data_IF_710938844806
#
_entry.id   IF_710938844806
#
_cell.length_a   1.000
_cell.length_b   1.000
_cell.length_c   1.000
_cell.angle_alpha   90.00
_cell.angle_beta   90.00
_cell.angle_gamma   90.00
#
_symmetry.space_group_name_H-M   'P 1'
#
loop_
_entity.id
_entity.type
_entity.pdbx_description
1 polymer ?
#
# COMPACT_ATOMS: atom_id res chain seq x y z
N UNK A 1 -11.39 -25.56 -7.67
CA UNK A 1 -12.58 -24.78 -7.36
C UNK A 1 -11.46 -23.82 -6.71
N UNK A 2 -9.85 -22.94 -7.16
CA UNK A 2 -9.73 -22.22 -6.47
C UNK A 2 -10.61 -21.50 -4.91
N UNK A 3 -10.20 -21.15 -4.05
CA UNK A 3 -10.88 -20.64 -2.65
C UNK A 3 -10.68 -18.99 -3.36
N UNK A 4 -11.88 -18.53 -3.03
CA UNK A 4 -12.08 -16.93 -3.54
C UNK A 4 -10.21 -16.27 -2.53
N UNK A 5 -9.51 -15.88 -3.54
CA UNK A 5 -8.23 -15.53 -3.01
C UNK A 5 -8.85 -13.50 -2.91
N UNK A 6 -8.65 -13.11 -1.82
CA UNK A 6 -8.87 -12.12 -1.24
C UNK A 6 -7.63 -11.67 -1.21
N UNK A 7 -6.90 -10.44 -1.58
CA UNK A 7 -5.45 -10.12 -1.78
C UNK A 7 -5.06 -9.38 -0.79
N UNK A 8 -4.92 -9.49 0.39
CA UNK A 8 -4.46 -8.38 1.53
C UNK A 8 -3.54 -7.25 0.78
N UNK A 9 -3.86 -6.42 0.76
CA UNK A 9 -3.18 -4.69 0.33
C UNK A 9 -2.46 -4.20 1.55
N UNK A 10 -1.41 -3.17 1.43
CA UNK A 10 -1.23 -2.62 2.50
C UNK A 10 -0.76 -1.26 1.78
N UNK A 11 -1.77 -0.18 2.14
CA UNK A 11 -1.59 0.97 1.36
C UNK A 11 -0.97 2.34 2.71
N UNK A 12 0.27 3.12 1.87
CA UNK A 12 0.69 3.88 2.61
C UNK A 12 -0.38 5.39 2.14
N UNK A 13 -0.92 5.98 2.78
CA UNK A 13 -1.18 7.16 2.15
C UNK A 13 -0.84 7.99 2.89
N UNK A 14 -0.51 9.54 2.36
CA UNK A 14 -0.11 10.88 2.33
C UNK A 14 -1.69 11.50 2.99
N UNK A 15 -1.29 11.43 4.49
CA UNK A 15 -2.85 12.40 5.28
C UNK A 15 -3.55 13.99 4.24
N UNK A 16 -2.89 14.51 3.20
CA UNK A 16 -2.96 15.71 2.75
C UNK A 16 -4.10 15.50 1.57
N UNK A 17 -3.36 14.25 0.95
CA UNK A 17 -4.13 14.12 -0.16
C UNK A 17 -4.58 12.94 -0.52
N UNK A 18 -3.77 12.30 -0.32
CA UNK A 18 -4.74 10.09 -0.82
C UNK A 18 -5.59 10.29 0.53
N UNK A 19 -5.06 10.20 1.64
CA UNK A 19 -6.18 9.72 2.83
C UNK A 19 -6.94 10.30 2.70
N UNK A 20 -7.25 11.66 2.82
CA UNK A 20 -8.76 12.50 2.67
C UNK A 20 -9.62 12.12 1.24
N UNK A 21 -8.60 11.76 0.34
CA UNK A 21 -9.80 11.29 -1.11
C UNK A 21 -9.98 10.19 -1.14
N UNK A 22 -9.46 9.33 0.49
CA UNK A 22 -10.31 7.75 0.81
C UNK A 22 -10.98 7.80 1.56
N UNK A 23 -11.16 8.84 2.09
CA UNK A 23 -12.13 9.40 3.58
C UNK A 23 -13.48 9.89 2.81
N UNK A 24 -12.89 10.61 1.38
CA UNK A 24 -14.01 11.50 0.78
C UNK A 24 -14.65 9.96 -0.20
N UNK A 25 -14.26 8.83 -0.39
CA UNK A 25 -14.60 7.96 -0.72
C UNK A 25 -15.43 7.39 -0.06
N UNK A 26 -14.92 7.11 1.19
CA UNK A 26 -16.01 6.34 2.43
C UNK A 26 -17.03 7.43 2.75
N UNK A 27 -17.34 8.33 2.75
CA UNK A 27 -17.98 9.53 3.26
C UNK A 27 -18.79 9.49 1.93
N UNK A 28 -19.05 9.50 0.67
CA UNK A 28 -19.35 9.33 -0.64
C UNK A 28 -19.87 8.13 -1.09
N UNK A 29 -20.12 7.07 -0.02
CA UNK A 29 -20.51 5.83 -0.62
C UNK A 29 -20.50 5.04 -2.02
N UNK A 30 -18.66 5.11 -1.85
CA UNK A 30 -18.38 4.67 -2.88
C UNK A 30 -17.82 3.26 -3.16
N UNK A 31 -18.63 2.46 -3.82
CA UNK A 31 -17.94 0.77 -3.81
C UNK A 31 -16.49 0.50 -4.21
N UNK A 32 -15.87 0.30 -3.43
CA UNK A 32 -14.37 -0.67 -3.65
C UNK A 32 -14.52 -1.88 -2.40
N UNK A 33 -13.40 -2.74 -3.14
CA UNK A 33 -12.71 -3.18 -1.42
C UNK A 33 -12.46 -2.94 -0.56
N UNK A 34 -12.12 -3.61 0.62
CA UNK A 34 -12.12 -3.42 2.08
C UNK A 34 -11.09 -3.98 2.41
N UNK A 35 -10.46 -4.78 1.31
CA UNK A 35 -8.98 -5.37 1.40
C UNK A 35 -7.31 -5.49 1.33
N UNK A 36 -7.67 -3.73 1.91
CA UNK A 36 -6.60 -2.30 1.79
C UNK A 36 -6.36 -2.10 3.22
N UNK A 37 -5.45 -2.63 3.92
CA UNK A 37 -4.91 -2.33 5.30
C UNK A 37 -4.43 -0.47 5.14
N UNK A 38 -4.87 0.13 5.43
CA UNK A 38 -4.15 2.16 5.23
C UNK A 38 -3.17 2.36 6.24
N UNK A 39 -2.36 2.40 6.47
CA UNK A 39 -1.33 3.02 7.06
C UNK A 39 -1.36 4.64 6.85
N UNK A 40 -1.60 5.48 7.43
CA UNK A 40 -1.55 7.03 7.70
C UNK A 40 -0.24 7.75 7.74
N UNK A 41 0.51 8.48 6.49
CA UNK A 41 1.85 8.82 6.79
C UNK A 41 1.62 10.46 6.28
N UNK A 42 2.18 11.37 6.75
CA UNK A 42 2.33 12.73 6.69
C UNK A 42 2.85 13.01 5.58
N UNK A 43 3.48 12.75 4.61
CA UNK A 43 3.71 12.89 3.71
C UNK A 43 4.61 11.87 2.51
N UNK A 44 3.86 11.25 1.41
CA UNK A 44 4.10 9.94 0.45
C UNK A 44 6.29 10.55 1.03
N UNK A 45 6.79 11.20 1.05
CA UNK A 45 7.77 11.63 0.55
C UNK A 45 8.42 10.76 2.05
N UNK A 46 7.86 10.65 3.58
CA UNK A 46 8.17 9.70 4.15
C UNK A 46 7.95 8.29 4.27
N UNK A 47 7.55 7.29 3.35
CA UNK A 47 7.62 6.17 3.46
C UNK A 47 9.00 6.30 2.55
N UNK A 48 9.61 4.77 3.41
CA UNK A 48 11.12 4.42 3.02
C UNK A 48 10.77 3.05 2.50
N UNK A 49 11.51 2.99 1.52
CA UNK A 49 11.58 1.40 0.83
C UNK A 49 11.66 0.43 1.73
N UNK A 50 12.06 0.22 3.13
CA UNK A 50 11.82 -0.67 3.71
C UNK A 50 11.06 -0.94 4.57
N UNK A 51 9.90 -0.16 4.71
CA UNK A 51 8.42 -0.04 5.03
C UNK A 51 7.69 -1.29 4.03
N UNK A 52 8.10 -0.96 2.26
CA UNK A 52 7.22 -1.57 1.33
C UNK A 52 8.26 -3.09 2.09
N UNK A 53 9.09 -3.32 1.49
CA UNK A 53 10.04 -4.70 1.85
C UNK A 53 9.47 -5.43 3.21
N UNK A 54 9.05 -4.86 4.25
CA UNK A 54 8.59 -5.10 5.96
C UNK A 54 7.05 -5.51 5.48
N UNK A 55 6.27 -4.83 4.89
CA UNK A 55 4.75 -4.92 4.27
C UNK A 55 4.72 -6.42 3.37
N UNK A 56 5.74 -6.34 2.75
CA UNK A 56 6.21 -8.27 2.05
C UNK A 56 6.55 -8.95 2.73
N UNK A 57 7.42 -8.92 3.57
CA UNK A 57 7.84 -9.73 4.45
C UNK A 57 6.64 -10.18 6.02
N UNK A 58 5.75 -9.47 6.11
CA UNK A 58 4.61 -9.63 7.19
C UNK A 58 3.00 -10.33 6.37
N UNK A 59 3.65 -10.73 4.60
CA UNK A 59 2.36 -11.30 4.28
C UNK A 59 1.54 -10.40 3.28
N UNK A 60 1.83 -9.44 2.98
CA UNK A 60 0.81 -8.54 1.80
C UNK A 60 1.58 -8.92 0.59
N UNK A 61 0.15 -8.84 -0.20
CA UNK A 61 0.13 -9.63 -1.15
C UNK A 61 0.20 -8.51 -2.53
N UNK A 62 0.14 -7.45 -1.69
CA UNK A 62 0.58 -5.71 -2.96
C UNK A 62 0.74 -4.54 -1.67
N UNK A 63 1.33 -3.56 -2.46
CA UNK A 63 1.70 -2.25 -1.54
C UNK A 63 1.40 -1.58 -2.49
N UNK A 64 0.29 -1.00 -1.76
CA UNK A 64 0.41 0.65 -2.79
C UNK A 64 0.97 1.72 -1.82
N UNK A 65 1.60 2.96 -2.86
CA UNK A 65 1.79 4.03 -1.84
C UNK A 65 0.96 5.48 -3.03
N UNK A 66 0.67 5.77 -2.20
CA UNK A 66 -0.26 6.75 -2.36
C UNK A 66 -0.30 8.40 -1.99
N UNK A 67 0.42 9.40 -2.76
CA UNK A 67 0.51 10.75 -2.38
C UNK A 67 -0.27 11.69 -3.39
N UNK A 68 0.07 13.15 -3.00
CA UNK A 68 -0.10 14.40 -3.76
C UNK A 68 0.02 14.17 -5.46
N UNK A 69 -0.68 14.99 -6.41
CA UNK A 69 -0.10 14.85 -7.62
C UNK A 69 1.38 15.43 -7.67
N UNK A 70 2.20 15.57 -8.43
CA UNK A 70 3.12 16.58 -8.62
C UNK A 70 3.12 17.20 -8.85
N UNK A 71 3.60 18.33 -8.02
CA UNK A 71 3.61 19.95 -8.13
C UNK A 71 2.50 20.28 -6.82
N UNK A 72 1.63 19.87 -6.14
CA UNK A 72 0.90 20.00 -4.94
C UNK A 72 1.09 19.62 -3.69
N UNK A 73 2.35 18.60 -3.51
CA UNK A 73 2.78 18.36 -2.07
C UNK A 73 2.75 19.41 -1.34
N UNK A 74 2.04 19.39 -0.11
CA UNK A 74 1.74 20.39 1.12
C UNK A 74 3.51 20.57 1.80
N UNK A 75 4.37 19.79 1.75
CA UNK A 75 5.71 19.92 2.15
C UNK A 75 6.10 19.85 0.68
N UNK A 76 6.12 20.67 -0.86
CA UNK A 76 7.04 21.04 -1.83
C UNK A 76 7.43 20.08 -2.37
N UNK A 77 8.46 19.68 -1.68
CA UNK A 77 9.41 17.97 -2.07
C UNK A 77 9.14 16.75 -2.09
N UNK A 78 8.05 16.23 -1.38
CA UNK A 78 7.78 15.11 -0.68
C UNK A 78 7.04 14.00 -2.12
N UNK A 79 6.45 14.48 -2.79
CA UNK A 79 6.27 13.57 -3.62
C UNK A 79 7.23 13.37 -4.77
N UNK A 80 8.20 14.28 -5.16
CA UNK A 80 9.16 13.79 -6.18
C UNK A 80 10.60 13.41 -5.42
N UNK A 81 10.04 13.19 -3.88
CA UNK A 81 11.16 12.55 -3.95
C UNK A 81 10.63 10.69 -3.21
N UNK A 82 9.64 10.52 -3.16
CA UNK A 82 8.69 9.56 -3.67
C UNK A 82 9.22 8.90 -5.25
N UNK A 83 8.70 9.47 -6.06
CA UNK A 83 8.73 8.93 -7.50
C UNK A 83 10.23 8.76 -7.67
N UNK A 84 11.33 8.99 -7.20
CA UNK A 84 13.21 8.89 -6.78
C UNK A 84 12.60 7.49 -6.60
N UNK A 85 12.40 7.25 -5.42
CA UNK A 85 12.48 6.52 -4.47
C UNK A 85 11.97 5.18 -4.56
N UNK A 86 10.21 5.63 -5.77
CA UNK A 86 9.51 4.16 -6.20
C UNK A 86 10.12 3.65 -7.64
N UNK A 87 10.60 4.49 -8.34
CA UNK A 87 11.57 4.16 -9.70
C UNK A 87 12.84 2.74 -9.19
N UNK A 88 13.55 3.29 -8.33
CA UNK A 88 14.53 2.98 -7.16
C UNK A 88 13.69 1.32 -7.09
N UNK A 89 12.93 1.41 -6.33
CA UNK A 89 12.12 0.33 -5.54
C UNK A 89 11.80 -0.94 -6.16
N UNK A 90 11.33 -0.41 -7.44
CA UNK A 90 10.93 -1.62 -8.18
C UNK A 90 11.76 -2.24 -9.04
N UNK A 91 12.78 -1.64 -9.26
CA UNK A 91 14.13 -2.56 -9.52
C UNK A 91 14.21 -3.54 -8.43
N UNK A 92 14.78 -3.02 -6.95
CA UNK A 92 15.00 -4.19 -6.37
C UNK A 92 13.96 -5.09 -5.89
N UNK A 93 12.87 -4.39 -6.02
CA UNK A 93 11.43 -5.79 -5.63
C UNK A 93 11.24 -6.67 -7.04
N UNK A 94 11.60 -6.42 -7.97
CA UNK A 94 11.98 -7.16 -9.27
C UNK A 94 13.50 -8.40 -9.22
N UNK A 95 14.30 -7.64 -8.54
CA UNK A 95 15.53 -8.66 -7.99
C UNK A 95 15.38 -9.36 -6.90
N UNK A 96 14.39 -9.29 -6.23
CA UNK A 96 14.03 -9.99 -5.30
C UNK A 96 12.83 -11.13 -5.66
N UNK A 97 12.43 -11.12 -7.06
CA UNK A 97 11.37 -11.67 -7.28
C UNK A 97 9.72 -11.66 -7.18
N UNK A 98 9.47 -10.35 -6.89
CA UNK A 98 8.29 -9.76 -6.51
C UNK A 98 7.76 -8.65 -8.14
N UNK A 99 7.07 -9.55 -8.00
CA UNK A 99 5.74 -9.33 -9.65
C UNK A 99 5.77 -7.59 -9.70
N UNK A 100 6.10 -6.90 -10.69
CA UNK A 100 5.21 -5.14 -10.79
C UNK A 100 4.48 -4.95 -11.08
N UNK A 101 3.36 -6.03 -10.43
CA UNK A 101 1.80 -5.62 -10.36
C UNK A 101 1.51 -5.61 -8.75
N UNK A 102 2.42 -5.67 -7.69
CA UNK A 102 2.27 -5.97 -6.65
C UNK A 102 2.67 -5.02 -5.51
N UNK A 103 3.61 -3.97 -6.57
CA UNK A 103 3.89 -2.37 -6.02
C UNK A 103 3.10 -1.36 -7.10
N UNK A 104 2.47 -0.77 -6.33
CA UNK A 104 1.87 0.55 -6.78
C UNK A 104 1.67 2.11 -6.75
N UNK A 105 2.22 2.84 -6.98
CA UNK A 105 2.19 4.45 -6.66
C UNK A 105 1.54 5.02 -7.29
N UNK A 106 0.91 5.78 -6.68
CA UNK A 106 -0.70 6.94 -7.44
C UNK A 106 -0.60 7.64 -6.61
N UNK A 107 -0.78 8.79 -7.61
CA UNK A 107 -1.34 9.88 -7.20
C UNK A 107 -2.70 10.56 -7.26
N UNK A 108 -3.43 10.68 -5.79
CA UNK A 108 -4.64 10.79 -5.40
C UNK A 108 -4.95 12.41 -5.08
N UNK A 109 -5.94 12.98 -5.17
CA UNK A 109 -6.25 14.15 -4.63
C UNK A 109 -7.00 14.25 -3.65
N UNK A 110 -7.17 15.39 -2.28
CA UNK A 110 -8.11 15.14 -1.33
C UNK A 110 -9.70 14.91 -2.06
N UNK A 111 -9.84 15.67 -3.36
CA UNK A 111 -11.02 15.56 -3.78
C UNK A 111 -11.32 14.44 -4.93
N UNK A 112 -10.51 13.47 -5.19
CA UNK A 112 -10.11 12.68 -5.94
C UNK A 112 -10.60 11.03 -5.53
N UNK A 113 -12.64 11.14 -4.72
CA UNK A 113 -12.71 10.06 -4.12
C UNK A 113 -12.66 8.78 -5.31
N UNK A 114 -13.49 9.68 -6.11
CA UNK A 114 -13.54 8.00 -7.30
C UNK A 114 -12.78 7.68 -7.76
N UNK A 115 -11.21 8.83 -7.67
CA UNK A 115 -9.66 8.09 -8.51
C UNK A 115 -9.49 7.10 -7.58
N UNK A 116 -9.50 6.96 -6.09
CA UNK A 116 -9.37 6.42 -4.93
C UNK A 116 -9.92 5.19 -5.38
N UNK A 117 -11.26 4.95 -5.53
CA UNK A 117 -12.06 3.61 -5.75
C UNK A 117 -11.54 3.28 -6.66
N UNK A 118 -11.24 3.69 -8.04
CA UNK A 118 -10.56 3.18 -9.39
C UNK A 118 -9.17 2.65 -8.93
N UNK A 119 -8.50 3.31 -8.21
CA UNK A 119 -7.08 2.39 -7.65
C UNK A 119 -7.13 1.46 -7.16
N UNK A 120 -8.33 1.26 -6.31
CA UNK A 120 -8.29 -0.16 -5.40
C UNK A 120 -9.10 -1.30 -5.97
N UNK A 121 -9.84 -0.66 -6.25
CA UNK A 121 -10.61 -1.93 -7.82
C UNK A 121 -9.60 -2.37 -8.62
N UNK A 122 -8.89 -1.57 -9.61
CA UNK A 122 -7.55 -1.65 -10.27
C UNK A 122 -6.59 -2.82 -9.95
N UNK A 123 -6.31 -2.14 -8.90
CA UNK A 123 -4.99 -2.86 -7.87
C UNK A 123 -5.23 -4.31 -7.40
N UNK A 124 -6.84 -4.27 -6.50
CA UNK A 124 -7.15 -5.44 -6.11
C UNK A 124 -7.25 -6.66 -7.38
N UNK A 125 -7.50 -6.50 -8.52
CA UNK A 125 -8.06 -7.22 -9.76
C UNK A 125 -6.86 -7.64 -10.01
N UNK A 126 -5.50 -6.83 -10.44
CA UNK A 126 -4.67 -7.45 -10.70
C UNK A 126 -3.68 -8.17 -9.74
N UNK A 127 -3.48 -7.82 -8.36
CA UNK A 127 -3.01 -8.39 -7.09
C UNK A 127 -3.59 -10.55 -7.37
N UNK A 128 -5.06 -10.26 -7.72
CA UNK A 128 -5.64 -11.40 -7.74
C UNK A 128 -5.51 -12.18 -8.81
N UNK A 129 -5.64 -11.57 -10.20
CA UNK A 129 -4.86 -12.49 -11.33
C UNK A 129 -3.40 -13.34 -10.87
N UNK A 130 -2.37 -12.02 -10.18
CA UNK A 130 -0.99 -12.58 -9.67
C UNK A 130 -1.28 -13.86 -8.53
N UNK A 131 -2.55 -13.95 -7.71
CA UNK A 131 -2.30 -14.74 -6.70
C UNK A 131 -2.14 -14.59 -5.45
N UNK A 132 -1.65 -15.60 -3.94
CA UNK A 132 -1.46 -15.12 -3.11
C UNK A 132 0.59 -14.80 -3.20
N UNK A 133 0.75 -13.87 -2.67
CA UNK A 133 2.24 -13.68 -2.28
C UNK A 133 2.75 -14.69 -1.49
N UNK A 134 4.24 -15.53 -1.82
CA UNK A 134 4.61 -16.00 -0.87
C UNK A 134 6.56 -15.81 -1.73
N UNK A 135 7.12 -15.41 -0.36
CA UNK A 135 8.34 -15.33 -0.45
C UNK A 135 8.70 -17.05 -0.87
N UNK A 136 10.11 -16.68 -1.93
CA UNK A 136 10.55 -18.05 -2.16
C UNK A 136 11.19 -18.40 -0.60
N UNK A 137 10.91 -19.95 -0.01
CA UNK A 137 11.98 -20.10 1.31
C UNK A 137 13.21 -20.46 1.48
N UNK A 138 13.73 -19.24 1.47
CA UNK A 138 14.94 -18.45 1.87
C UNK A 138 14.58 -18.18 2.87
N UNK A 139 15.50 -18.67 4.56
CA UNK A 139 15.85 -18.64 5.74
C UNK A 139 15.32 -17.29 6.14
N UNK A 140 13.73 -17.17 5.95
CA UNK A 140 12.98 -15.89 6.71
C UNK A 140 12.28 -17.01 8.13
N UNK A 141 13.46 -17.33 9.02
CA UNK A 141 12.57 -17.90 10.34
C UNK A 141 11.76 -16.60 11.34
N UNK A 142 10.49 -16.60 10.98
CA UNK A 142 9.88 -16.17 11.66
C UNK A 142 10.23 -15.61 12.81
N UNK A 143 10.59 -14.15 12.90
CA UNK A 143 10.21 -13.88 14.77
C UNK A 143 9.11 -13.97 14.95
N UNK A 144 8.92 -15.08 16.14
CA UNK A 144 7.61 -15.20 16.49
C UNK A 144 7.62 -14.13 17.63
N UNK A 145 6.62 -12.98 17.37
CA UNK A 145 6.38 -11.80 18.22
C UNK A 145 5.63 -12.50 19.54
N UNK A 146 6.13 -12.91 20.65
CA UNK A 146 5.32 -13.08 21.65
C UNK A 146 4.34 -12.53 22.05
N UNK A 147 3.25 -12.97 22.32
CA UNK A 147 1.56 -11.94 22.22
C UNK A 147 1.77 -11.16 23.27
N UNK A 148 1.05 -9.49 22.41
CA UNK A 148 0.90 -8.56 23.71
C UNK A 148 -0.32 -9.13 24.06
N UNK A 149 -0.23 -9.64 25.20
CA UNK A 149 -1.69 -9.74 26.35
C UNK A 149 -2.14 -8.62 26.53
N UNK A 150 -3.69 -8.69 25.97
CA UNK A 150 -4.11 -6.95 26.59
C UNK A 150 -4.01 -7.11 28.02
N UNK A 151 -3.53 -6.60 28.51
CA UNK A 151 -3.95 -6.37 29.79
C UNK A 151 -5.28 -5.78 30.51
N UNK A 152 -6.76 -5.83 30.31
CA UNK A 152 -8.21 -5.36 31.04
C UNK A 152 -7.51 -4.91 32.17
N UNK A 153 -7.31 -3.70 32.64
CA UNK A 153 -7.80 -2.77 33.54
C UNK A 153 -9.23 -2.54 33.89
N UNK A 154 -9.67 -3.12 35.08
CA UNK A 154 -10.71 -2.86 35.94
C UNK A 154 -10.86 -1.17 36.22
#
# INVERSE_FOLDING_TARGET
MAADFEPRIVGFLCEWCAYTGADLAGTSRLKYPTNVDIIRVMCSGRVDPTFVLKAFALGADGVLVAGCHPGDCHYIEGNYKTIRRGALLRRVLADYGIEPGRYRQEWVSASEGDRWAEVVNSMTEEVRKLGPFRLAPGDAKADEQPGAKATRAA
#
